data_IF_873338986834
#
_entry.id   IF_873338986834
#
_cell.length_a   1.000
_cell.length_b   1.000
_cell.length_c   1.000
_cell.angle_alpha   90.00
_cell.angle_beta   90.00
_cell.angle_gamma   90.00
#
_symmetry.space_group_name_H-M   'P 1'
#
loop_
_entity.id
_entity.type
_entity.pdbx_description
1 polymer ?
#
# COMPACT_ATOMS: atom_id res chain seq x y z
N UNK A 1 -15.83 18.98 -16.03
CA UNK A 1 -15.22 17.39 -15.93
C UNK A 1 -14.10 17.43 -14.86
N UNK A 2 -13.84 17.60 -13.97
CA UNK A 2 -12.71 18.26 -13.15
C UNK A 2 -12.76 17.08 -11.99
N UNK A 3 -14.64 16.67 -11.58
CA UNK A 3 -14.58 15.77 -10.41
C UNK A 3 -13.70 14.25 -10.84
N UNK A 4 -13.83 13.87 -12.25
CA UNK A 4 -13.35 12.26 -12.61
C UNK A 4 -11.65 12.27 -12.47
N UNK A 5 -10.79 13.52 -12.46
CA UNK A 5 -9.14 13.73 -12.67
C UNK A 5 -8.78 13.47 -10.35
N UNK A 6 -9.52 13.58 -10.26
CA UNK A 6 -9.16 13.79 -8.69
C UNK A 6 -9.53 12.45 -7.87
N UNK A 7 -10.70 11.82 -8.29
CA UNK A 7 -11.16 10.96 -7.90
C UNK A 7 -10.39 9.57 -8.35
N UNK A 8 -9.82 9.82 -10.20
CA UNK A 8 -8.88 8.91 -10.70
C UNK A 8 -7.39 8.96 -9.88
N UNK A 9 -6.79 10.26 -9.54
CA UNK A 9 -5.66 9.86 -8.31
C UNK A 9 -5.78 9.55 -7.23
N UNK A 10 -7.17 9.68 -7.02
CA UNK A 10 -7.40 8.93 -5.25
C UNK A 10 -7.00 7.47 -5.58
N UNK A 11 -7.93 6.85 -7.00
CA UNK A 11 -7.63 5.14 -7.24
C UNK A 11 -6.22 5.22 -6.90
N UNK A 12 -5.72 5.52 -7.91
CA UNK A 12 -3.74 5.40 -7.86
C UNK A 12 -3.39 5.29 -7.17
N UNK A 13 -3.43 6.64 -6.08
CA UNK A 13 -2.50 6.21 -4.82
C UNK A 13 -3.32 5.32 -3.74
N UNK A 14 -4.55 4.50 -3.87
CA UNK A 14 -4.78 3.65 -3.41
C UNK A 14 -4.20 2.36 -3.69
N UNK A 15 -4.26 2.15 -4.90
CA UNK A 15 -3.01 1.16 -5.60
C UNK A 15 -1.87 1.04 -5.08
N UNK A 16 -1.19 2.56 -5.65
CA UNK A 16 0.33 2.34 -5.01
C UNK A 16 0.62 2.33 -3.59
N UNK A 17 -0.19 3.36 -2.85
CA UNK A 17 -0.03 3.59 -1.19
C UNK A 17 -0.36 1.95 -0.61
N UNK A 18 -1.23 0.78 -1.17
CA UNK A 18 -1.23 -0.45 -1.11
C UNK A 18 -0.43 -1.83 -1.67
N UNK A 19 0.56 -1.00 -2.59
CA UNK A 19 1.45 -1.40 -3.47
C UNK A 19 2.68 -0.98 -3.09
N UNK A 20 2.91 -0.55 -1.77
CA UNK A 20 4.18 -0.26 -1.23
C UNK A 20 4.58 1.14 -1.34
N UNK A 21 4.27 2.05 -2.47
CA UNK A 21 4.98 3.15 -2.62
C UNK A 21 5.23 3.74 -1.36
N UNK A 22 6.31 5.06 -1.08
CA UNK A 22 6.34 5.93 -0.16
C UNK A 22 5.63 6.97 -0.71
N UNK A 23 5.48 8.17 0.27
CA UNK A 23 4.15 9.65 0.20
C UNK A 23 4.97 10.09 -0.92
N UNK A 24 6.74 10.19 -1.08
CA UNK A 24 7.09 10.67 -2.06
C UNK A 24 7.84 10.24 -3.25
N UNK A 25 7.33 9.15 -3.65
CA UNK A 25 7.23 8.14 -4.71
C UNK A 25 5.97 7.96 -5.25
N UNK A 26 4.69 8.40 -4.88
CA UNK A 26 3.32 8.21 -5.35
C UNK A 26 3.29 9.93 -5.30
N UNK A 27 3.40 10.83 -5.01
CA UNK A 27 3.43 12.73 -5.44
C UNK A 27 4.63 12.70 -6.11
N UNK A 28 5.68 12.12 -6.75
CA UNK A 28 6.48 11.62 -7.63
C UNK A 28 5.93 11.24 -9.12
N UNK A 29 5.16 10.38 -8.92
CA UNK A 29 4.15 9.63 -10.26
C UNK A 29 2.80 10.26 -9.79
N UNK A 30 2.15 11.24 -9.52
CA UNK A 30 0.84 11.97 -9.90
C UNK A 30 1.18 13.23 -10.13
N UNK A 31 2.39 13.40 -9.86
CA UNK A 31 2.70 15.03 -10.20
C UNK A 31 2.21 15.43 -9.89
N UNK A 32 1.95 15.69 -7.91
CA UNK A 32 1.73 16.29 -7.07
C UNK A 32 2.71 16.78 -6.01
N UNK A 33 2.23 17.34 -5.11
CA UNK A 33 3.01 17.56 -3.88
C UNK A 33 3.58 16.46 -2.73
N UNK A 34 4.25 16.44 -2.01
CA UNK A 34 4.23 15.37 -0.94
C UNK A 34 3.53 15.78 0.26
N UNK A 35 3.04 16.67 0.69
CA UNK A 35 2.07 17.39 1.57
C UNK A 35 0.46 17.06 0.99
N UNK A 36 -0.09 17.05 -0.41
CA UNK A 36 -1.04 16.68 -0.82
C UNK A 36 -1.16 15.60 -0.48
N UNK A 37 -0.27 15.01 -0.68
CA UNK A 37 -0.50 13.08 -0.32
C UNK A 37 -0.24 12.54 0.91
N UNK A 38 0.35 12.88 1.78
CA UNK A 38 0.16 13.46 3.15
C UNK A 38 -1.17 13.92 4.20
N UNK A 39 -1.93 14.62 3.15
CA UNK A 39 -3.10 15.66 3.58
C UNK A 39 -4.10 14.60 3.61
N UNK A 40 -5.47 15.48 4.10
CA UNK A 40 -7.03 15.10 4.28
C UNK A 40 -7.38 14.20 3.30
N UNK A 41 -7.35 14.85 2.16
CA UNK A 41 -7.91 13.96 0.84
C UNK A 41 -7.02 12.58 0.19
N UNK A 42 -5.72 12.39 1.04
CA UNK A 42 -5.11 11.50 0.32
C UNK A 42 -4.90 10.01 1.02
N UNK A 43 -4.42 10.80 2.05
CA UNK A 43 -3.76 9.11 2.83
C UNK A 43 -4.86 10.12 4.27
N UNK A 44 -5.55 10.77 4.67
CA UNK A 44 -6.22 11.11 5.51
C UNK A 44 -7.75 10.92 5.12
N UNK A 45 -7.94 10.50 3.99
CA UNK A 45 -8.96 9.86 3.43
C UNK A 45 -9.13 8.43 3.17
N UNK A 46 -8.19 7.60 3.02
CA UNK A 46 -7.73 6.50 3.28
C UNK A 46 -8.04 5.71 4.49
N UNK A 47 -7.79 6.44 5.57
CA UNK A 47 -7.34 5.78 6.86
C UNK A 47 -9.16 6.26 7.40
N UNK A 48 -9.57 7.06 7.35
CA UNK A 48 -11.35 7.47 7.41
C UNK A 48 -12.42 6.21 6.48
N UNK A 49 -11.50 5.91 5.87
CA UNK A 49 -12.24 5.05 4.96
C UNK A 49 -12.19 3.49 4.97
N UNK A 50 -10.92 3.20 5.88
CA UNK A 50 -10.08 2.08 6.30
C UNK A 50 -9.93 2.09 7.83
N UNK A 51 -10.43 2.21 8.46
CA UNK A 51 -10.81 2.45 10.13
C UNK A 51 -9.66 1.59 10.98
N UNK A 52 -10.01 0.10 9.99
CA UNK A 52 -9.26 -1.18 10.32
C UNK A 52 -7.52 -0.96 10.36
N UNK A 53 -7.44 -0.35 9.29
CA UNK A 53 -5.50 0.30 9.32
C UNK A 53 -5.25 1.29 9.97
N UNK A 54 -4.47 0.97 11.15
CA UNK A 54 -3.88 2.30 11.96
C UNK A 54 -2.53 2.09 11.44
N UNK A 55 -2.26 3.81 11.32
CA UNK A 55 -1.13 4.10 10.73
C UNK A 55 0.01 3.68 11.61
N UNK A 56 1.19 3.06 11.28
CA UNK A 56 2.28 2.53 12.12
C UNK A 56 2.07 1.39 13.32
N UNK A 57 1.03 0.57 12.85
CA UNK A 57 0.81 -0.94 13.16
C UNK A 57 1.09 -1.65 12.25
N UNK A 58 1.41 -2.88 12.38
CA UNK A 58 1.45 -4.08 11.44
C UNK A 58 -0.27 -4.28 10.98
N UNK A 59 -0.87 -4.42 9.94
CA UNK A 59 -2.15 -5.16 9.71
C UNK A 59 -2.13 -6.78 9.94
N UNK A 60 -2.43 -7.05 10.53
CA UNK A 60 -1.59 -8.67 10.59
C UNK A 60 -2.96 -9.54 9.69
N UNK A 61 -3.90 -8.96 9.36
CA UNK A 61 -4.86 -9.78 9.08
C UNK A 61 -4.53 -9.91 7.04
N UNK A 62 -4.15 -8.25 6.67
CA UNK A 62 -3.30 -8.15 5.57
C UNK A 62 -2.04 -8.94 5.47
N UNK A 63 -0.85 -8.94 6.34
CA UNK A 63 -0.26 -9.86 6.32
C UNK A 63 -0.60 -11.42 6.20
N UNK A 64 -1.04 -11.70 7.17
CA UNK A 64 -2.13 -13.02 6.85
C UNK A 64 -2.68 -13.54 5.69
N UNK A 65 -3.37 -12.55 4.69
CA UNK A 65 -4.00 -12.61 3.48
C UNK A 65 -2.76 -12.99 2.30
N UNK A 66 -1.25 -11.85 2.71
CA UNK A 66 -0.35 -11.77 1.49
C UNK A 66 0.17 -13.26 2.08
N UNK A 67 0.84 -13.55 3.21
CA UNK A 67 1.12 -15.05 3.25
C UNK A 67 0.72 -16.28 2.96
N UNK A 68 -0.63 -16.19 2.72
CA UNK A 68 -1.60 -17.20 1.99
C UNK A 68 -1.68 -17.06 1.04
N UNK A 69 -1.83 -15.81 -0.07
CA UNK A 69 -1.62 -15.68 -1.17
C UNK A 69 -0.02 -15.88 -2.34
N UNK A 70 0.56 -15.92 -1.29
CA UNK A 70 2.50 -16.48 -1.53
C UNK A 70 2.35 -17.79 -1.27
N UNK A 71 2.07 -18.32 -0.26
CA UNK A 71 1.97 -19.67 -0.29
C UNK A 71 1.01 -20.82 -0.94
N UNK A 72 -0.24 -20.25 -1.59
CA UNK A 72 -0.93 -20.64 -2.83
C UNK A 72 -0.01 -20.48 -3.73
N UNK A 73 0.50 -19.59 -4.60
CA UNK A 73 1.38 -19.59 -5.91
C UNK A 73 2.89 -20.19 -5.53
N UNK A 74 3.30 -20.67 -4.50
CA UNK A 74 4.51 -21.23 -4.16
C UNK A 74 4.41 -22.37 -3.81
N UNK A 75 3.55 -22.64 -2.85
CA UNK A 75 3.04 -24.02 -1.95
C UNK A 75 3.71 -23.62 -0.59
N UNK A 76 5.04 -23.25 -0.34
CA UNK A 76 5.27 -23.02 0.78
C UNK A 76 6.32 -21.74 0.61
N UNK A 77 6.04 -20.81 1.72
CA UNK A 77 7.12 -19.30 1.77
C UNK A 77 8.45 -20.18 2.37
N UNK A 78 9.06 -20.49 1.33
CA UNK A 78 10.49 -21.03 1.26
C UNK A 78 11.23 -19.43 0.37
N UNK A 79 12.93 -19.98 0.81
CA UNK A 79 13.62 -19.21 -0.05
C UNK A 79 13.89 -18.55 -1.71
N UNK A 80 12.65 -19.77 -2.07
CA UNK A 80 12.23 -20.04 -3.57
C UNK A 80 11.43 -18.86 -4.36
N UNK A 81 10.74 -17.98 -3.29
CA UNK A 81 10.10 -16.31 -3.87
C UNK A 81 10.85 -15.82 -4.61
N UNK A 82 10.86 -15.23 -5.59
CA UNK A 82 11.24 -14.49 -6.20
C UNK A 82 11.20 -12.94 -5.09
N UNK A 83 12.59 -12.12 -5.20
CA UNK A 83 12.53 -11.12 -4.46
C UNK A 83 11.79 -9.44 -4.84
N UNK A 84 11.92 -9.77 -5.94
CA UNK A 84 10.89 -8.69 -6.68
C UNK A 84 9.51 -9.12 -6.93
N UNK A 85 8.96 -10.74 -6.48
CA UNK A 85 7.72 -10.46 -6.68
C UNK A 85 7.06 -9.56 -5.73
N UNK A 86 6.16 -8.96 -6.56
CA UNK A 86 5.16 -8.00 -6.07
C UNK A 86 4.41 -7.88 -4.49
N UNK A 87 3.95 -9.33 -4.09
CA UNK A 87 3.22 -9.66 -2.58
C UNK A 87 4.30 -9.90 -1.95
N UNK A 88 5.15 -10.67 -2.26
CA UNK A 88 6.50 -9.85 -1.44
C UNK A 88 6.94 -9.03 -0.84
N UNK A 89 7.30 -8.15 -1.76
CA UNK A 89 7.48 -6.89 -1.70
C UNK A 89 6.53 -6.06 -0.78
N UNK A 90 4.79 -6.41 -0.34
CA UNK A 90 3.85 -5.75 0.22
C UNK A 90 3.83 -6.66 1.55
N UNK A 91 4.35 -7.81 1.72
CA UNK A 91 4.36 -8.37 2.84
C UNK A 91 5.93 -7.90 3.88
N UNK A 92 6.98 -7.40 3.03
CA UNK A 92 7.76 -7.00 3.59
C UNK A 92 7.69 -5.81 4.26
N UNK A 93 7.00 -4.73 3.96
CA UNK A 93 6.58 -3.71 4.56
C UNK A 93 5.60 -3.75 5.54
N UNK A 94 4.51 -4.33 5.22
CA UNK A 94 3.23 -4.88 6.26
C UNK A 94 4.26 -5.30 7.62
N UNK A 95 5.56 -5.62 7.63
CA UNK A 95 6.05 -6.04 8.49
C UNK A 95 7.19 -5.29 9.43
N UNK A 96 8.18 -4.64 8.07
CA UNK A 96 9.02 -3.20 8.43
C UNK A 96 8.27 -2.34 8.80
N UNK A 97 6.58 -1.96 9.04
CA UNK A 97 6.16 -0.63 9.60
C UNK A 97 6.47 -0.46 11.04
N UNK A 98 7.65 -1.37 11.62
CA UNK A 98 7.37 -1.78 13.09
C UNK A 98 8.84 -2.04 13.78
N UNK A 99 9.73 -1.64 12.92
CA UNK A 99 11.56 -1.66 12.87
C UNK A 99 12.16 -0.32 13.22
#
# INVERSE_FOLDING_TARGET
>A
MIKNNHEYKYQLFVEMWEDDYTVAEIAKKLHLREFTIAGKNFKGRYYRENPRVKPGRINVDRMMTLVHELEIRYGKLTDEIPEDDRQLMKLRKVVHANN
#
